data_IF_407134435550
#
_entry.id   IF_407134435550
#
_cell.length_a   1.000
_cell.length_b   1.000
_cell.length_c   1.000
_cell.angle_alpha   90.00
_cell.angle_beta   90.00
_cell.angle_gamma   90.00
#
_symmetry.space_group_name_H-M   'P 1'
#
loop_
_entity.id
_entity.type
_entity.pdbx_description
1 polymer ?
#
# COMPACT_ATOMS: atom_id res chain seq x y z
N UNK A 1 -8.96 -9.75 16.49
CA UNK A 1 -9.78 -8.32 15.66
C UNK A 1 -9.45 -7.19 16.04
N UNK A 2 -9.75 -6.25 15.15
CA UNK A 2 -9.44 -4.43 15.17
C UNK A 2 -10.57 -4.15 15.03
N UNK A 3 -10.85 -3.06 15.77
CA UNK A 3 -12.29 -1.85 15.07
C UNK A 3 -11.78 -0.51 14.62
N UNK A 4 -12.47 -0.48 13.35
CA UNK A 4 -12.60 0.88 12.53
C UNK A 4 -13.59 1.93 13.41
N UNK A 5 -13.71 2.73 14.02
CA UNK A 5 -14.25 3.81 14.16
C UNK A 5 -14.62 5.02 13.79
N UNK A 6 -13.89 4.99 12.70
CA UNK A 6 -13.63 6.37 11.97
C UNK A 6 -13.80 6.24 10.33
N UNK A 7 -14.41 7.34 9.52
CA UNK A 7 -14.06 6.68 8.14
C UNK A 7 -13.48 8.06 7.30
N UNK A 8 -12.31 8.61 8.58
CA UNK A 8 -11.54 9.21 8.60
C UNK A 8 -9.96 8.79 7.78
N UNK A 9 -9.79 7.67 7.96
CA UNK A 9 -8.69 6.62 7.63
C UNK A 9 -8.97 5.50 7.64
N UNK A 10 -8.31 4.91 6.98
CA UNK A 10 -8.53 3.05 6.65
C UNK A 10 -6.80 2.37 7.45
N UNK A 11 -7.08 0.85 7.38
CA UNK A 11 -6.41 0.20 7.21
C UNK A 11 -4.69 0.60 6.41
N UNK A 12 -4.79 0.96 5.23
CA UNK A 12 -3.77 1.42 4.63
C UNK A 12 -3.48 2.73 4.64
N UNK A 13 -3.94 3.46 5.86
CA UNK A 13 -3.59 4.97 6.06
C UNK A 13 -2.83 5.63 7.34
N UNK A 14 -3.02 4.19 8.04
CA UNK A 14 -1.82 4.39 9.49
C UNK A 14 -1.51 2.90 9.78
N UNK A 15 -0.16 2.99 10.32
CA UNK A 15 0.74 2.02 10.42
C UNK A 15 0.20 1.34 12.19
N UNK A 16 -0.19 1.51 12.81
CA UNK A 16 -0.87 0.70 13.68
C UNK A 16 -1.79 0.03 13.77
N UNK A 17 -3.11 -0.08 12.56
CA UNK A 17 -3.63 -1.36 12.17
C UNK A 17 -2.59 -2.19 12.00
N UNK A 18 -1.36 -2.44 11.18
CA UNK A 18 -0.55 -3.87 10.43
C UNK A 18 -0.13 -4.16 11.81
N UNK A 19 0.54 -2.90 12.97
CA UNK A 19 1.63 -3.24 13.99
C UNK A 19 0.76 -4.09 14.74
N UNK A 20 -0.37 -3.55 15.29
CA UNK A 20 -1.51 -4.38 16.21
C UNK A 20 -1.93 -5.18 15.73
N UNK A 21 -3.22 -5.28 14.44
CA UNK A 21 -3.60 -6.58 14.42
C UNK A 21 -3.11 -7.42 13.35
N UNK A 22 -2.16 -7.02 12.45
CA UNK A 22 -1.10 -7.80 11.73
C UNK A 22 -0.25 -8.46 13.00
N UNK A 23 0.46 -7.30 13.66
CA UNK A 23 1.27 -8.37 14.62
C UNK A 23 1.31 -9.68 15.35
N UNK A 24 -0.34 -9.28 15.74
CA UNK A 24 -1.03 -9.94 16.53
C UNK A 24 -1.55 -11.34 15.72
N UNK A 25 -1.79 -11.53 14.71
CA UNK A 25 -1.95 -12.34 13.37
C UNK A 25 -0.54 -13.27 13.14
N UNK A 26 0.47 -12.26 13.20
CA UNK A 26 1.60 -13.17 13.05
C UNK A 26 2.35 -13.79 13.70
N UNK A 27 2.01 -13.15 15.45
CA UNK A 27 2.24 -13.47 16.40
C UNK A 27 1.54 -15.37 16.61
N UNK A 28 0.21 -15.28 16.37
CA UNK A 28 -0.34 -16.41 16.36
C UNK A 28 -0.34 -17.44 15.30
N UNK A 29 0.19 -16.99 14.35
CA UNK A 29 0.84 -17.66 13.03
C UNK A 29 2.28 -18.79 13.54
N UNK A 30 3.05 -17.75 14.38
CA UNK A 30 4.19 -18.61 14.62
C UNK A 30 4.31 -19.24 15.83
N UNK A 31 3.79 -19.12 16.77
CA UNK A 31 3.03 -20.16 18.11
C UNK A 31 2.96 -21.45 17.42
N UNK A 32 1.70 -21.13 17.01
CA UNK A 32 0.21 -22.33 16.64
C UNK A 32 0.80 -22.54 15.33
N UNK A 33 1.43 -22.53 14.37
CA UNK A 33 1.77 -22.54 13.47
C UNK A 33 0.41 -22.46 12.31
N UNK A 34 -0.84 -22.17 12.83
CA UNK A 34 -1.84 -21.78 11.92
C UNK A 34 -2.57 -20.41 12.23
N UNK A 35 -3.16 -19.92 11.09
CA UNK A 35 -3.36 -18.37 10.52
C UNK A 35 -4.48 -18.35 11.26
N UNK A 36 -4.68 -17.55 12.32
CA UNK A 36 -6.29 -17.37 13.01
C UNK A 36 -7.07 -16.29 12.36
N UNK A 37 -8.52 -16.77 11.86
CA UNK A 37 -9.53 -15.71 11.45
C UNK A 37 -9.09 -14.46 12.56
N UNK A 38 -8.92 -13.35 11.06
CA UNK A 38 -8.85 -12.13 11.24
C UNK A 38 -10.08 -11.21 11.11
N UNK A 39 -10.13 -10.56 11.84
CA UNK A 39 -11.90 -9.69 11.73
C UNK A 39 -11.24 -8.34 11.75
N UNK A 40 -12.23 -7.35 10.90
CA UNK A 40 -12.60 -6.11 11.74
C UNK A 40 -14.31 -5.87 11.82
N UNK A 41 -14.14 -4.98 13.06
CA UNK A 41 -15.43 -4.50 13.35
C UNK A 41 -15.42 -3.39 12.87
N UNK A 42 -16.53 -2.18 11.81
CA UNK A 42 -17.16 -1.22 11.58
C UNK A 42 -18.26 -0.49 12.42
N UNK A 43 -17.85 -0.09 13.40
CA UNK A 43 -18.15 0.89 13.90
C UNK A 43 -18.89 2.26 13.85
N UNK A 44 -17.84 2.98 12.71
CA UNK A 44 -17.65 4.57 11.99
C UNK A 44 -19.15 4.58 12.04
N UNK A 45 -20.62 3.89 11.41
CA UNK A 45 -21.84 4.17 11.46
C UNK A 45 -22.08 3.72 13.10
N UNK A 46 -22.21 4.40 13.86
CA UNK A 46 -23.15 3.28 15.19
C UNK A 46 -24.20 3.19 15.13
N UNK A 47 -25.09 3.12 13.94
CA UNK A 47 -26.38 2.79 13.56
C UNK A 47 -26.55 1.63 12.94
N UNK A 48 -25.67 1.26 12.10
CA UNK A 48 -24.95 0.00 10.99
C UNK A 48 -23.81 -0.55 11.32
N UNK A 49 -23.54 -1.20 12.72
CA UNK A 49 -21.75 -1.49 13.12
C UNK A 49 -22.34 -3.22 11.74
N UNK A 50 -20.80 -3.26 11.33
CA UNK A 50 -20.55 -4.37 10.07
C UNK A 50 -19.21 -5.32 10.73
N UNK A 51 -19.37 -6.30 10.59
CA UNK A 51 -18.01 -6.98 10.35
C UNK A 51 -17.92 -7.67 9.43
N UNK A 52 -16.03 -7.44 9.15
CA UNK A 52 -15.94 -7.96 7.74
C UNK A 52 -14.28 -8.65 8.06
N UNK A 53 -14.14 -9.79 7.08
CA UNK A 53 -12.84 -10.35 7.33
C UNK A 53 -12.22 -9.15 7.74
N UNK A 54 -10.48 -9.45 7.68
CA UNK A 54 -9.22 -8.52 7.17
C UNK A 54 -9.29 -8.24 5.64
N UNK A 55 -9.61 -9.75 4.84
CA UNK A 55 -8.93 -10.20 3.32
C UNK A 55 -10.32 -8.93 2.84
N UNK A 56 -11.42 -9.32 3.12
CA UNK A 56 -13.03 -8.64 2.62
C UNK A 56 -12.42 -6.60 2.49
N UNK A 57 -11.86 -6.18 3.89
CA UNK A 57 -11.35 -4.75 4.01
C UNK A 57 -10.68 -4.50 3.66
N UNK A 58 -9.49 -5.31 2.85
CA UNK A 58 -8.21 -5.11 2.28
C UNK A 58 -9.01 -4.85 0.75
N UNK A 59 -9.74 -5.66 0.37
CA UNK A 59 -10.06 -5.68 -0.79
C UNK A 59 -11.01 -4.48 -1.34
N UNK A 60 -11.91 -4.30 -0.17
CA UNK A 60 -12.85 -3.04 0.17
C UNK A 60 -12.11 -1.70 -0.43
N UNK A 61 -10.66 -1.51 0.92
CA UNK A 61 -9.90 -0.19 0.95
C UNK A 61 -9.04 0.18 -0.50
N UNK A 62 -8.96 -1.32 -1.04
CA UNK A 62 -7.73 -1.02 -2.07
C UNK A 62 -8.87 -0.42 -3.61
N UNK A 63 -9.83 -0.97 -3.27
CA UNK A 63 -10.95 -0.68 -4.40
C UNK A 63 -11.47 0.73 -4.20
N UNK A 64 -12.11 1.44 -3.22
CA UNK A 64 -12.31 2.27 -2.49
C UNK A 64 -11.97 3.61 -2.96
N UNK A 65 -10.53 3.43 -2.58
CA UNK A 65 -9.23 4.62 -1.98
C UNK A 65 -8.08 4.48 -2.63
N UNK A 66 -7.41 3.18 -2.22
CA UNK A 66 -6.09 3.14 -3.00
C UNK A 66 -6.02 3.27 -4.59
N UNK A 67 -7.28 2.30 -4.93
CA UNK A 67 -6.50 2.26 -6.63
C UNK A 67 -7.90 3.59 -7.24
N UNK A 68 -8.82 4.45 -5.80
CA UNK A 68 -9.33 5.39 -6.98
C UNK A 68 -9.17 7.05 -7.33
N UNK A 69 -9.44 6.82 -8.88
CA UNK A 69 -8.65 7.94 -9.25
C UNK A 69 -9.70 9.07 -8.71
N UNK A 70 -10.22 9.41 -7.99
CA UNK A 70 -10.61 10.61 -7.25
C UNK A 70 -9.60 11.14 -6.43
N UNK A 71 -9.57 9.91 -5.07
CA UNK A 71 -8.86 10.31 -4.34
C UNK A 71 -7.09 10.34 -4.46
N UNK A 72 -6.29 9.66 -5.28
CA UNK A 72 -5.14 9.94 -6.36
C UNK A 72 -5.37 10.70 -7.18
N UNK A 73 -6.40 11.78 -7.24
CA UNK A 73 -6.40 13.43 -8.14
C UNK A 73 -6.48 14.09 -7.21
N UNK A 74 -7.02 13.80 -5.83
CA UNK A 74 -7.16 14.53 -4.56
C UNK A 74 -5.77 14.51 -4.17
N UNK A 75 -5.13 13.33 -3.70
CA UNK A 75 -3.09 13.63 -3.51
C UNK A 75 -2.79 14.75 -4.73
N UNK A 76 -2.78 14.35 -6.01
CA UNK A 76 -2.01 15.17 -6.83
C UNK A 76 -2.10 16.33 -6.46
N UNK A 77 -3.42 16.92 -5.79
CA UNK A 77 -3.54 18.46 -5.81
C UNK A 77 -2.48 18.92 -4.61
N UNK A 78 -1.76 18.38 -3.45
CA UNK A 78 -1.27 18.15 -2.63
C UNK A 78 -0.29 18.16 -2.40
N UNK A 79 0.43 18.20 -3.80
CA UNK A 79 2.44 17.91 -3.71
C UNK A 79 2.94 17.39 -3.28
N UNK A 80 4.19 17.41 -2.59
CA UNK A 80 4.99 16.77 -2.39
C UNK A 80 4.09 15.34 -0.62
N UNK A 81 3.31 16.39 0.18
CA UNK A 81 2.27 15.85 1.29
C UNK A 81 1.58 14.55 0.33
N UNK A 82 0.78 15.09 -0.75
CA UNK A 82 0.00 14.18 -1.53
C UNK A 82 0.94 12.82 -1.88
N UNK A 83 2.53 12.92 -2.71
CA UNK A 83 3.09 12.23 -2.79
C UNK A 83 3.66 11.13 -2.12
N UNK A 84 3.86 11.73 -0.57
CA UNK A 84 4.08 11.50 0.71
C UNK A 84 2.85 10.07 0.87
N UNK A 85 1.57 10.50 1.00
CA UNK A 85 0.55 9.71 1.31
C UNK A 85 -0.07 8.71 0.46
N UNK A 86 0.84 8.60 -1.09
CA UNK A 86 0.72 7.26 -2.08
C UNK A 86 1.69 6.20 -1.67
N UNK A 87 3.17 6.98 -1.42
CA UNK A 87 4.24 6.45 -1.08
C UNK A 87 4.12 5.49 0.50
N UNK A 88 3.28 5.98 1.62
CA UNK A 88 3.48 5.48 2.70
C UNK A 88 1.45 4.40 2.86
N UNK A 89 0.72 4.17 2.02
CA UNK A 89 -0.33 3.58 1.69
C UNK A 89 0.25 2.62 0.87
N UNK A 90 1.52 2.04 0.06
CA UNK A 90 2.56 1.37 -0.46
C UNK A 90 3.03 0.49 0.86
N UNK A 91 3.90 1.54 1.94
CA UNK A 91 4.20 0.97 2.65
C UNK A 91 3.32 0.06 4.11
N UNK A 92 1.90 0.81 4.08
CA UNK A 92 0.99 0.16 4.69
C UNK A 92 0.59 -1.28 4.20
N UNK A 93 0.42 -1.37 3.25
CA UNK A 93 -0.36 -2.27 2.64
C UNK A 93 0.86 -3.51 2.39
N UNK A 94 2.25 -3.26 1.90
CA UNK A 94 2.96 -4.15 2.21
C UNK A 94 3.21 -4.76 4.02
N UNK A 95 2.88 -3.82 5.19
CA UNK A 95 3.30 -4.07 6.21
C UNK A 95 1.76 -5.04 6.95
N UNK A 96 0.75 -4.55 6.43
CA UNK A 96 -0.31 -5.77 6.81
C UNK A 96 -0.11 -6.90 5.74
N UNK A 97 0.34 -7.17 4.43
CA UNK A 97 0.49 -8.34 3.69
C UNK A 97 1.40 -9.08 4.69
N UNK A 98 2.93 -8.55 5.16
CA UNK A 98 3.91 -9.18 5.65
C UNK A 98 3.41 -10.32 7.13
N UNK A 99 2.41 -9.24 7.41
CA UNK A 99 2.02 -9.77 9.50
C UNK A 99 0.50 -10.89 8.95
N UNK A 100 -0.05 -10.21 8.04
CA UNK A 100 -1.13 -10.99 7.74
C UNK A 100 -1.34 -11.96 6.48
N UNK A 101 -0.70 -11.59 5.64
CA UNK A 101 -1.41 -12.27 4.00
C UNK A 101 -2.69 -12.00 3.64
N UNK A 102 -2.92 -10.95 3.64
CA UNK A 102 -3.67 -10.11 3.40
C UNK A 102 -4.34 -9.58 1.77
N UNK A 103 -2.82 -9.13 1.02
CA UNK A 103 -2.80 -8.38 -0.18
C UNK A 103 -2.92 -9.34 -1.43
N UNK A 104 -3.15 -9.27 -1.85
CA UNK A 104 -3.34 -10.39 -3.23
C UNK A 104 -2.93 -9.80 -4.65
N UNK A 105 -2.09 -10.45 -5.21
CA UNK A 105 -1.37 -10.15 -6.12
C UNK A 105 -1.81 -9.20 -7.20
N UNK A 106 -3.26 -9.34 -7.66
CA UNK A 106 -3.66 -8.33 -7.94
C UNK A 106 -3.57 -6.89 -7.64
N UNK A 107 -3.99 -6.95 -6.26
CA UNK A 107 -4.03 -5.28 -5.57
C UNK A 107 -2.88 -5.02 -6.12
N UNK A 108 -1.37 -5.67 -5.80
CA UNK A 108 0.53 -5.47 -5.89
C UNK A 108 0.49 -4.97 -7.47
N UNK A 109 -0.06 -5.60 -8.63
CA UNK A 109 -0.38 -5.41 -9.92
C UNK A 109 -1.25 -3.91 -10.22
N UNK A 110 -2.66 -4.05 -9.74
CA UNK A 110 -2.89 -2.56 -9.71
C UNK A 110 -2.73 -1.14 -9.26
N UNK A 111 -1.78 -1.26 -7.91
CA UNK A 111 -1.22 -0.10 -6.57
C UNK A 111 0.00 -0.23 -8.13
N UNK A 112 0.97 -1.09 -8.51
CA UNK A 112 2.40 -1.03 -9.72
C UNK A 112 1.54 -0.16 -11.07
N UNK A 113 0.61 -0.38 -11.56
CA UNK A 113 -0.12 0.04 -12.97
C UNK A 113 -0.82 1.88 -12.48
N UNK A 114 -1.27 1.71 -11.07
CA UNK A 114 -1.79 2.86 -11.23
C UNK A 114 -1.08 4.08 -10.30
N UNK A 115 0.00 3.65 -9.83
CA UNK A 115 1.21 4.89 -9.26
C UNK A 115 2.59 5.04 -9.99
N UNK A 116 2.69 3.92 -10.88
CA UNK A 116 3.97 3.53 -11.39
C UNK A 116 3.68 3.93 -13.00
N UNK A 117 2.74 2.77 -13.07
CA UNK A 117 2.62 3.08 -14.82
C UNK A 117 1.83 4.12 -15.20
N UNK A 118 1.11 4.41 -14.52
CA UNK A 118 0.01 5.77 -14.84
C UNK A 118 1.58 7.14 -15.44
N UNK A 119 0.95 7.47 -16.38
CA UNK A 119 1.91 8.78 -16.93
C UNK A 119 1.97 9.54 -16.24
N UNK A 120 0.34 10.12 -15.68
CA UNK A 120 -0.02 11.29 -14.80
C UNK A 120 0.55 11.07 -13.53
N UNK A 121 0.64 10.05 -12.98
CA UNK A 121 0.59 9.60 -11.50
C UNK A 121 2.31 9.42 -11.14
N UNK A 122 3.15 8.99 -12.33
CA UNK A 122 4.25 9.00 -12.49
C UNK A 122 5.08 10.32 -12.59
N UNK A 123 4.64 10.98 -13.31
CA UNK A 123 4.77 12.73 -13.54
C UNK A 123 5.02 13.08 -12.82
N UNK A 124 3.84 13.24 -11.54
CA UNK A 124 3.36 14.19 -10.46
C UNK A 124 4.41 13.29 -9.23
N UNK A 125 4.75 11.58 -9.32
CA UNK A 125 5.39 11.71 -8.14
C UNK A 125 6.93 12.30 -8.16
N UNK A 126 7.48 12.18 -10.02
CA UNK A 126 8.71 12.43 -9.97
C UNK A 126 9.46 13.86 -9.78
N UNK A 127 8.49 15.15 -10.26
CA UNK A 127 8.13 16.23 -9.95
C UNK A 127 7.99 16.29 -8.51
N UNK A 128 7.36 15.93 -7.91
CA UNK A 128 6.68 16.13 -6.49
C UNK A 128 7.37 15.49 -5.53
N UNK A 129 8.12 14.68 -5.50
CA UNK A 129 8.83 13.56 -4.81
C UNK A 129 9.54 12.62 -5.33
N UNK A 130 10.34 12.39 -6.03
CA UNK A 130 11.02 11.42 -6.84
C UNK A 130 12.07 10.36 -5.53
N UNK A 131 11.91 11.05 -4.27
CA UNK A 131 12.06 10.14 -3.11
C UNK A 131 10.77 8.69 -3.01
N UNK A 132 9.61 9.59 -2.91
CA UNK A 132 8.29 8.73 -2.74
C UNK A 132 8.15 7.84 -3.37
N UNK A 133 8.64 8.11 -5.29
CA UNK A 133 8.21 7.33 -6.08
C UNK A 133 9.30 6.30 -6.39
N UNK A 134 10.70 6.21 -5.72
CA UNK A 134 11.53 5.34 -5.25
C UNK A 134 11.19 4.21 -4.30
N UNK A 135 10.71 4.84 -3.32
CA UNK A 135 10.18 3.99 -2.19
C UNK A 135 9.35 3.22 -2.31
N UNK A 136 8.01 3.80 -2.91
CA UNK A 136 6.94 2.74 -3.84
C UNK A 136 7.74 1.72 -4.34
N UNK A 137 8.49 1.77 -5.59
CA UNK A 137 8.77 0.83 -6.58
C UNK A 137 9.82 0.05 -5.79
N UNK A 138 10.55 0.50 -4.43
CA UNK A 138 11.26 -0.47 -4.04
C UNK A 138 10.77 -1.47 -2.96
N UNK A 139 9.29 -0.65 -2.63
CA UNK A 139 8.78 -1.55 -1.59
C UNK A 139 7.84 -2.66 -2.40
N UNK A 140 7.34 -2.45 -3.22
CA UNK A 140 6.70 -3.13 -4.82
C UNK A 140 7.81 -4.36 -4.74
N UNK A 141 8.91 -4.24 -5.48
CA UNK A 141 9.87 -4.96 -5.59
C UNK A 141 10.30 -6.15 -4.55
N UNK A 142 10.09 -5.14 -3.31
CA UNK A 142 10.59 -6.15 -2.33
C UNK A 142 9.62 -6.84 -2.04
N UNK A 143 7.96 -6.85 -1.94
CA UNK A 143 6.85 -7.48 -2.22
C UNK A 143 6.85 -8.78 -3.10
N UNK A 144 7.73 -8.49 -4.28
CA UNK A 144 7.79 -9.51 -4.95
C UNK A 144 9.31 -10.39 -4.63
N UNK A 145 10.03 -9.22 -4.20
CA UNK A 145 11.32 -10.43 -3.60
C UNK A 145 11.09 -11.68 -2.71
N UNK A 146 9.93 -10.96 -1.66
CA UNK A 146 9.93 -11.98 -0.21
C UNK A 146 8.33 -13.03 -0.59
N UNK A 147 8.03 -12.95 -2.18
CA UNK A 147 6.94 -13.74 -2.72
C UNK A 147 5.96 -13.41 -1.67
N UNK A 148 5.66 -11.96 -1.32
CA UNK A 148 4.43 -11.52 -0.91
C UNK A 148 3.35 -11.41 -2.41
N UNK A 149 4.08 -10.79 -3.30
CA UNK A 149 3.57 -11.17 -4.30
C UNK A 149 4.22 -12.01 -5.23
N UNK A 150 2.88 -12.97 -5.63
CA UNK A 150 3.64 -14.11 -5.98
C UNK A 150 3.95 -14.54 -7.82
N UNK A 151 3.07 -14.00 -7.73
CA UNK A 151 3.19 -14.39 -9.52
C UNK A 151 3.31 -12.60 -10.56
N UNK A 152 4.37 -11.75 -10.22
CA UNK A 152 4.45 -11.07 -10.65
C UNK A 152 4.50 -10.82 -12.28
N UNK A 153 4.21 -10.03 -13.34
CA UNK A 153 4.54 -9.83 -14.52
C UNK A 153 5.75 -9.40 -14.61
N UNK A 154 6.69 -9.73 -15.30
CA UNK A 154 7.65 -9.32 -15.70
C UNK A 154 7.89 -7.72 -16.40
N UNK A 155 7.05 -7.66 -17.12
CA UNK A 155 6.62 -6.57 -17.40
C UNK A 155 7.00 -5.49 -16.18
N UNK A 156 5.56 -5.32 -15.72
CA UNK A 156 5.74 -5.13 -14.31
C UNK A 156 6.82 -4.65 -13.62
N UNK A 157 7.66 -5.65 -13.35
CA UNK A 157 8.94 -5.91 -12.20
C UNK A 157 9.78 -5.02 -13.03
N UNK A 158 10.40 -4.87 -14.12
CA UNK A 158 10.88 -3.99 -15.35
C UNK A 158 10.68 -2.72 -15.00
N UNK A 159 9.44 -2.19 -15.42
CA UNK A 159 9.10 -0.75 -14.94
C UNK A 159 9.28 -0.13 -13.65
N UNK A 160 9.32 -1.34 -12.81
CA UNK A 160 9.67 -1.07 -11.50
C UNK A 160 11.46 -0.42 -11.14
N UNK A 161 12.28 -1.25 -12.02
CA UNK A 161 13.34 -1.39 -12.12
C UNK A 161 13.80 0.54 -13.01
N UNK A 162 13.38 0.12 -14.17
CA UNK A 162 13.61 1.22 -14.84
C UNK A 162 13.06 2.12 -14.27
N UNK A 163 12.30 2.57 -13.29
CA UNK A 163 11.62 3.66 -12.24
C UNK A 163 12.67 3.61 -11.14
N UNK A 164 13.64 3.06 -10.75
CA UNK A 164 14.84 2.76 -9.81
C UNK A 164 15.79 3.76 -10.71
N UNK A 165 16.47 3.67 -11.26
CA UNK A 165 17.25 3.76 -12.55
C UNK A 165 17.62 4.98 -12.92
N UNK A 166 16.13 5.80 -12.99
CA UNK A 166 15.51 6.76 -13.71
C UNK A 166 15.71 7.68 -12.10
N UNK A 167 15.13 7.51 -11.10
CA UNK A 167 15.20 8.01 -9.89
C UNK A 167 16.39 8.25 -9.27
N UNK A 168 17.51 7.22 -9.02
CA UNK A 168 18.93 6.98 -8.81
C UNK A 168 19.51 8.38 -9.56
N UNK A 169 19.52 8.84 -10.88
CA UNK A 169 20.12 10.01 -11.43
C UNK A 169 19.79 11.07 -10.89
N UNK A 170 18.15 11.47 -11.06
CA UNK A 170 17.62 12.56 -10.35
C UNK A 170 18.27 13.07 -8.94
N UNK A 171 17.76 11.82 -8.15
CA UNK A 171 18.37 12.40 -6.82
C UNK A 171 19.72 12.66 -6.09
N UNK A 172 20.55 11.96 -6.97
CA UNK A 172 22.00 12.33 -6.85
C UNK A 172 22.06 13.61 -7.42
N UNK A 173 21.46 14.23 -8.60
CA UNK A 173 21.92 15.52 -9.34
C UNK A 173 21.43 16.49 -7.82
N UNK A 174 20.02 16.03 -6.96
CA UNK A 174 19.31 16.84 -5.75
C UNK A 174 20.18 17.24 -5.07
N UNK A 175 21.01 15.59 -4.57
CA UNK A 175 21.59 15.43 -2.99
C UNK A 175 23.10 16.41 -3.46
N UNK A 176 23.25 17.10 -4.59
CA UNK A 176 24.84 17.62 -4.46
C UNK A 176 24.59 19.26 -4.66
N UNK A 177 23.28 19.64 -5.16
CA UNK A 177 22.89 21.14 -4.83
C UNK A 177 22.53 21.53 -3.02
#
# INVERSE_FOLDING_TARGET
MKNLDTREHDIFDSDGYFQYHGGMVAMVKAITGQEPKAWLGDSADPTTVETRTLAEEARRVVRSRVLNPRWVAGMIRHGYKGAMELSVTVDYLFGYDATAGVVEDWMYEKVTERYVDDPDVRAFLTRSSPWALRSIAERLLEAADRGLWETPDEERLQSLRDVLLEVEGDVEEAGQA
#
